data_IF_594257497159
#
_entry.id   IF_594257497159
#
_cell.length_a   1.000
_cell.length_b   1.000
_cell.length_c   1.000
_cell.angle_alpha   90.00
_cell.angle_beta   90.00
_cell.angle_gamma   90.00
#
_symmetry.space_group_name_H-M   'P 1'
#
loop_
_entity.id
_entity.type
_entity.pdbx_description
1 polymer ?
#
# COMPACT_ATOMS: atom_id res chain seq x y z
N UNK A 1 -5.44 -6.58 -4.00
CA UNK A 1 -4.42 -5.37 -4.24
C UNK A 1 -5.47 -4.40 -3.39
N UNK A 2 -5.63 -2.99 -3.19
CA UNK A 2 -6.02 -1.76 -2.87
C UNK A 2 -7.56 -1.82 -3.84
N UNK A 3 -7.30 -2.06 -4.73
CA UNK A 3 -8.59 -1.96 -5.56
C UNK A 3 -9.89 -3.02 -5.13
N UNK A 4 -9.48 -4.07 -3.77
CA UNK A 4 -10.74 -4.39 -3.25
C UNK A 4 -11.42 -3.28 -2.28
N UNK A 5 -11.21 -1.54 -2.16
CA UNK A 5 -12.02 -1.01 -1.71
C UNK A 5 -13.20 -0.31 -3.03
N UNK A 6 -12.77 -0.72 -3.80
CA UNK A 6 -13.95 -0.65 -5.16
C UNK A 6 -14.84 -1.25 -4.70
N UNK A 7 -15.42 -2.57 -4.16
CA UNK A 7 -16.04 -3.46 -4.37
C UNK A 7 -16.90 -3.90 -2.89
N UNK A 8 -18.07 -2.73 -2.39
CA UNK A 8 -18.72 -2.64 -1.42
C UNK A 8 -18.85 -4.36 -0.82
N UNK A 9 -19.68 -4.72 -1.49
CA UNK A 9 -20.39 -6.40 -1.45
C UNK A 9 -19.09 -7.36 -0.73
N UNK A 10 -17.59 -7.43 -1.74
CA UNK A 10 -17.03 -7.99 -1.15
C UNK A 10 -16.49 -7.19 0.30
N UNK A 11 -16.15 -6.15 0.43
CA UNK A 11 -15.43 -5.84 1.91
C UNK A 11 -17.35 -6.32 2.85
N UNK A 12 -18.21 -6.27 2.34
CA UNK A 12 -19.37 -6.53 3.21
C UNK A 12 -19.33 -8.34 3.52
N UNK A 13 -19.13 -9.32 3.07
CA UNK A 13 -18.56 -10.35 2.83
C UNK A 13 -17.41 -10.78 3.67
N UNK A 14 -16.01 -10.14 3.70
CA UNK A 14 -15.20 -10.18 4.43
C UNK A 14 -14.94 -9.79 5.68
N UNK A 15 -15.71 -9.27 6.14
CA UNK A 15 -16.10 -8.80 8.02
C UNK A 15 -17.16 -9.95 8.00
N UNK A 16 -18.13 -10.52 7.17
CA UNK A 16 -19.04 -11.22 8.10
C UNK A 16 -18.34 -12.80 7.74
N UNK A 17 -17.13 -12.78 7.30
CA UNK A 17 -16.69 -13.81 7.04
C UNK A 17 -15.64 -14.28 8.46
N UNK A 18 -15.33 -13.45 8.73
CA UNK A 18 -14.13 -12.95 10.19
C UNK A 18 -12.96 -12.84 9.70
N UNK A 19 -13.24 -12.06 8.24
CA UNK A 19 -11.60 -11.53 7.81
C UNK A 19 -11.34 -10.16 9.10
N UNK A 20 -10.44 -9.93 9.12
CA UNK A 20 -10.08 -8.88 10.30
C UNK A 20 -9.11 -7.95 9.57
N UNK A 21 -8.08 -8.47 8.94
CA UNK A 21 -7.24 -7.64 8.76
C UNK A 21 -6.68 -8.15 6.61
N UNK A 22 -6.54 -7.02 6.21
CA UNK A 22 -5.60 -7.30 4.97
C UNK A 22 -4.15 -6.66 4.70
N UNK A 23 -3.48 -7.44 4.14
CA UNK A 23 -2.26 -7.09 3.58
C UNK A 23 -2.18 -6.85 2.58
N UNK A 24 -1.53 -5.60 1.82
CA UNK A 24 -1.93 -4.50 0.67
C UNK A 24 -0.36 -4.06 0.62
N UNK A 25 0.21 -4.76 -0.50
CA UNK A 25 1.67 -3.87 -0.94
C UNK A 25 1.18 -2.27 -1.64
N UNK A 26 1.89 -1.29 -0.82
CA UNK A 26 1.48 -0.09 -1.01
C UNK A 26 2.88 0.87 -1.54
N UNK A 27 3.63 -0.13 -1.47
CA UNK A 27 5.64 -0.12 -1.51
C UNK A 27 6.04 1.17 -1.65
N UNK A 28 5.28 2.48 -1.89
CA UNK A 28 5.70 3.73 -1.53
C UNK A 28 5.20 5.04 -1.60
N UNK A 29 5.02 6.17 -0.73
CA UNK A 29 4.46 7.24 -0.85
C UNK A 29 4.88 7.76 -2.09
N UNK A 30 5.81 7.82 -2.29
CA UNK A 30 6.30 8.99 -3.79
C UNK A 30 5.77 8.68 -5.21
N UNK A 31 5.42 9.45 -6.02
CA UNK A 31 4.93 9.53 -6.90
C UNK A 31 6.61 8.62 -8.29
N UNK A 32 8.00 9.26 -7.38
CA UNK A 32 8.30 8.92 -8.40
C UNK A 32 9.23 7.54 -8.18
N UNK A 33 9.46 6.95 -6.96
CA UNK A 33 9.77 5.44 -6.32
C UNK A 33 8.81 4.53 -7.10
N UNK A 34 7.54 4.89 -7.00
CA UNK A 34 6.05 4.27 -7.83
C UNK A 34 6.78 4.12 -9.20
N UNK A 35 6.72 4.59 -10.03
CA UNK A 35 6.89 5.25 -11.46
C UNK A 35 8.00 4.19 -11.95
N UNK A 36 7.51 2.78 -12.78
CA UNK A 36 7.79 2.50 -13.67
C UNK A 36 8.32 0.76 -12.41
N UNK A 37 7.47 0.80 -11.27
CA UNK A 37 7.54 -0.33 -9.92
C UNK A 37 7.07 -1.57 -10.50
N UNK A 38 5.31 -1.52 -11.14
CA UNK A 38 4.88 -2.65 -12.04
C UNK A 38 4.57 -2.16 -13.00
N UNK A 39 4.24 -3.28 -14.29
CA UNK A 39 4.74 -3.24 -15.81
C UNK A 39 3.55 -1.75 -16.14
N UNK A 40 2.54 -1.34 -15.37
CA UNK A 40 1.55 -0.68 -15.90
C UNK A 40 1.05 0.85 -15.17
N UNK A 41 2.54 0.88 -14.43
CA UNK A 41 2.27 2.17 -13.13
C UNK A 41 0.85 2.03 -12.17
N UNK A 42 0.11 0.63 -12.31
CA UNK A 42 -0.92 0.05 -11.36
C UNK A 42 -0.86 1.25 -10.12
N UNK A 43 -0.06 1.66 -9.50
CA UNK A 43 0.46 1.77 -8.39
C UNK A 43 0.41 3.01 -7.97
N UNK A 44 0.90 3.65 -9.17
CA UNK A 44 1.12 5.24 -9.12
C UNK A 44 -0.06 6.17 -9.63
N UNK A 45 -1.13 5.06 -10.17
CA UNK A 45 -1.85 5.58 -10.38
C UNK A 45 -3.12 5.33 -9.48
N UNK A 46 -2.95 4.77 -8.81
CA UNK A 46 -3.75 4.33 -7.52
C UNK A 46 -3.36 5.32 -6.50
N UNK A 47 -2.03 5.89 -6.09
CA UNK A 47 -1.72 6.60 -5.44
C UNK A 47 -2.78 7.75 -5.11
N UNK A 48 -2.90 8.69 -5.49
CA UNK A 48 -3.98 9.74 -5.18
C UNK A 48 -5.30 9.49 -4.37
N UNK A 49 -5.47 8.22 -5.07
CA UNK A 49 -6.58 7.70 -3.60
C UNK A 49 -6.86 6.56 -3.01
N UNK A 50 -4.94 6.00 -2.31
CA UNK A 50 -5.06 5.16 -1.07
C UNK A 50 -5.26 5.41 -0.11
N UNK A 51 -5.64 6.82 0.68
CA UNK A 51 -6.01 7.56 1.78
C UNK A 51 -7.25 7.22 1.71
N UNK A 52 -8.17 7.30 0.81
CA UNK A 52 -9.71 7.03 0.40
C UNK A 52 -10.28 5.16 0.63
N UNK A 53 -9.32 5.37 -0.25
CA UNK A 53 -9.43 3.36 -0.28
C UNK A 53 -9.40 2.85 0.98
N UNK A 54 -8.21 2.61 1.30
CA UNK A 54 -8.16 2.24 2.79
C UNK A 54 -9.14 2.80 3.80
N UNK A 55 -9.59 4.01 3.85
CA UNK A 55 -10.75 5.03 5.11
C UNK A 55 -11.87 3.72 4.46
N UNK A 56 -11.95 3.13 3.08
CA UNK A 56 -13.69 2.43 3.09
C UNK A 56 -13.24 1.07 3.01
N UNK A 57 -12.25 0.74 3.22
CA UNK A 57 -11.78 -0.68 3.57
C UNK A 57 -11.86 -0.79 5.45
N UNK A 58 -11.49 0.10 5.92
CA UNK A 58 -11.41 0.33 7.20
C UNK A 58 -12.76 0.77 7.91
N UNK A 59 -13.35 1.26 7.35
CA UNK A 59 -14.90 1.72 7.81
C UNK A 59 -15.70 0.75 7.01
N UNK A 60 -15.59 -1.06 6.75
CA UNK A 60 -16.22 -1.61 6.86
C UNK A 60 -16.12 -3.03 8.01
N UNK A 61 -15.33 -2.53 8.72
CA UNK A 61 -14.47 -3.23 9.63
C UNK A 61 -13.80 -4.40 9.74
N UNK A 62 -12.68 -3.85 8.45
CA UNK A 62 -11.70 -4.87 8.35
C UNK A 62 -10.50 -3.86 8.16
N UNK A 63 -9.53 -4.31 8.93
CA UNK A 63 -8.41 -3.48 8.90
C UNK A 63 -7.29 -3.77 7.82
N UNK A 64 -6.49 -2.36 7.59
CA UNK A 64 -5.51 -2.65 6.56
C UNK A 64 -3.75 -2.76 6.73
N UNK A 65 -3.30 -3.75 6.58
CA UNK A 65 -1.44 -3.62 6.61
C UNK A 65 -1.03 -3.27 5.66
N UNK A 66 -0.22 -1.86 5.70
CA UNK A 66 0.31 -1.59 4.09
C UNK A 66 1.74 -1.56 4.19
N UNK A 67 2.33 -2.44 3.41
CA UNK A 67 3.30 -2.90 3.22
C UNK A 67 4.47 -1.74 1.54
N UNK A 68 5.57 -1.18 2.54
CA UNK A 68 6.17 -0.62 1.96
C UNK A 68 7.56 -0.57 1.84
N UNK A 69 8.55 -0.67 0.75
CA UNK A 69 9.81 -1.40 0.26
C UNK A 69 10.67 0.38 0.33
N UNK A 70 11.69 0.22 1.12
CA UNK A 70 12.20 1.69 1.04
C UNK A 70 13.91 1.33 0.35
N UNK A 71 14.60 2.10 -0.43
CA UNK A 71 15.47 1.96 -1.25
C UNK A 71 14.96 2.10 -2.30
N UNK A 72 14.06 2.46 -3.08
CA UNK A 72 14.30 2.47 -4.64
C UNK A 72 14.51 4.00 -5.39
N UNK A 73 15.43 3.16 -6.12
CA UNK A 73 15.85 4.17 -7.15
C UNK A 73 15.12 5.98 -7.56
N UNK A 74 13.56 6.14 -6.61
CA UNK A 74 13.23 7.43 -6.66
C UNK A 74 13.77 7.71 -4.83
N UNK A 75 13.61 7.20 -4.22
CA UNK A 75 14.07 7.64 -2.60
C UNK A 75 14.98 8.44 -2.34
N UNK A 76 14.49 9.57 -1.36
CA UNK A 76 15.65 10.02 -0.44
C UNK A 76 15.20 10.13 0.58
N UNK A 77 16.04 10.39 1.17
CA UNK A 77 16.15 9.96 3.07
C UNK A 77 14.57 11.12 3.41
N UNK A 78 13.78 12.04 2.81
CA UNK A 78 12.30 12.15 3.28
C UNK A 78 11.81 11.47 2.96
N UNK A 79 11.94 10.23 2.68
CA UNK A 79 10.75 8.39 2.40
C UNK A 79 10.40 8.47 3.66
N UNK A 80 11.13 8.21 4.61
CA UNK A 80 10.69 8.09 6.02
C UNK A 80 9.87 8.63 6.89
N UNK A 81 9.73 9.69 6.55
CA UNK A 81 8.74 11.16 7.08
C UNK A 81 7.34 10.80 6.36
N UNK A 82 7.77 10.52 4.83
CA UNK A 82 6.42 10.96 3.75
C UNK A 82 5.61 9.45 4.56
N UNK A 83 6.23 8.57 4.61
CA UNK A 83 5.96 6.50 5.11
C UNK A 83 4.79 7.05 6.39
N UNK A 84 5.61 7.61 7.27
CA UNK A 84 5.27 8.06 8.70
C UNK A 84 4.02 8.91 8.83
N UNK A 85 4.12 9.93 7.43
CA UNK A 85 2.89 11.22 7.78
C UNK A 85 1.73 10.24 7.18
N UNK A 86 1.87 9.52 6.48
CA UNK A 86 1.11 8.62 5.42
C UNK A 86 0.43 7.59 6.21
N UNK A 87 1.14 7.10 7.50
CA UNK A 87 0.59 5.99 8.02
C UNK A 87 -0.45 6.74 9.13
N UNK A 88 -0.11 7.54 9.23
CA UNK A 88 -0.69 8.72 10.46
C UNK A 88 -2.10 9.25 9.98
N UNK A 89 -1.94 9.47 8.80
CA UNK A 89 -3.43 9.77 7.96
C UNK A 89 -4.09 8.85 7.75
N UNK A 90 -3.41 7.87 7.33
CA UNK A 90 -4.81 6.66 7.07
C UNK A 90 -4.93 5.97 8.02
N UNK A 91 -4.12 6.05 9.10
CA UNK A 91 -4.72 5.13 10.46
C UNK A 91 -4.79 3.37 10.06
N UNK A 92 -3.51 3.22 9.57
CA UNK A 92 -3.34 1.84 9.61
C UNK A 92 -3.00 1.08 10.89
N UNK A 93 -3.64 0.45 11.04
CA UNK A 93 -3.31 -0.53 12.33
C UNK A 93 -1.62 -1.18 12.20
N UNK A 94 -1.54 -1.54 10.92
CA UNK A 94 -0.11 -2.05 11.05
C UNK A 94 0.54 -1.48 9.66
N UNK A 95 1.81 -1.42 9.83
CA UNK A 95 3.03 -0.99 8.47
C UNK A 95 4.35 -1.55 8.92
N UNK A 96 4.45 -2.38 7.75
CA UNK A 96 5.32 -3.56 7.02
C UNK A 96 6.13 -2.79 6.50
N UNK A 97 7.34 -2.24 7.03
CA UNK A 97 8.28 -1.59 5.90
C UNK A 97 9.93 -2.37 5.79
N UNK A 98 10.03 -2.79 4.32
CA UNK A 98 11.35 -3.44 4.13
C UNK A 98 12.37 -2.68 3.05
N UNK A 99 13.25 -3.61 3.47
CA UNK A 99 14.45 -2.84 2.38
C UNK A 99 14.33 -3.79 1.12
N UNK A 100 14.45 -2.88 0.22
CA UNK A 100 14.47 -3.22 -1.28
C UNK A 100 15.85 -4.63 -1.49
N UNK A 101 15.75 -5.33 -1.85
CA UNK A 101 16.38 -6.97 -1.81
C UNK A 101 15.79 -7.31 -3.16
N UNK A 102 17.32 -7.00 -4.17
CA UNK A 102 17.14 -7.89 -5.60
C UNK A 102 17.28 -9.01 -5.24
N UNK A 103 16.51 -9.90 -5.67
CA UNK A 103 16.50 -11.24 -5.73
C UNK A 103 17.47 -11.45 -6.86
N UNK A 104 17.99 -12.79 -7.34
CA UNK A 104 18.21 -13.70 -8.44
C UNK A 104 16.91 -13.44 -9.47
N UNK A 105 16.93 -13.32 -10.92
CA UNK A 105 16.60 -13.49 -11.72
C UNK A 105 15.10 -12.61 -11.99
N UNK A 106 15.48 -11.79 -10.68
CA UNK A 106 14.63 -10.05 -11.13
C UNK A 106 15.09 -9.10 -11.83
N UNK A 107 14.36 -8.27 -12.44
CA UNK A 107 14.81 -7.18 -13.41
C UNK A 107 16.02 -5.85 -12.86
N UNK A 108 16.19 -6.18 -11.34
CA UNK A 108 16.99 -5.32 -10.53
C UNK A 108 18.20 -6.12 -10.19
N UNK A 109 18.20 -7.25 -10.34
CA UNK A 109 19.22 -8.46 -10.19
C UNK A 109 20.36 -7.91 -11.03
#
# INVERSE_FOLDING_TARGET
DISVADDEELLTLMYHSGCYQLLIGLESTSRDSLYGIDTHNWKLKRLDGYLAAINRIQSSGVTVNGCFVVGLDGDTPSIFREIRDFIEKSRLLEAQVTVLTPYPGTPLY
#
